data_IF_122956145532
#
_entry.id   IF_122956145532
#
_cell.length_a   1.000
_cell.length_b   1.000
_cell.length_c   1.000
_cell.angle_alpha   90.00
_cell.angle_beta   90.00
_cell.angle_gamma   90.00
#
_symmetry.space_group_name_H-M   'P 1'
#
loop_
_entity.id
_entity.type
_entity.pdbx_description
1 polymer ?
#
# COMPACT_ATOMS: atom_id res chain seq x y z
N UNK A 1 2.84 18.03 -3.43
CA UNK A 1 1.64 17.18 -3.47
C UNK A 1 0.36 17.22 -3.02
N UNK A 2 -0.72 16.73 -3.95
CA UNK A 2 -2.39 16.35 -3.29
C UNK A 2 -2.43 14.86 -3.24
N UNK A 3 -3.60 15.07 -2.13
CA UNK A 3 -3.99 13.76 -2.28
C UNK A 3 -5.26 13.22 -3.11
N UNK A 4 -4.85 12.31 -3.67
CA UNK A 4 -5.70 11.94 -5.05
C UNK A 4 -6.59 11.08 -4.66
N UNK A 5 -6.56 10.49 -3.31
CA UNK A 5 -6.91 8.97 -3.09
C UNK A 5 -7.12 8.46 -1.49
N UNK A 6 -7.58 8.16 -1.42
CA UNK A 6 -7.80 7.41 0.27
C UNK A 6 -8.63 6.78 0.20
N UNK A 7 -8.46 5.36 1.19
CA UNK A 7 -9.30 4.03 1.10
C UNK A 7 -8.46 3.58 2.31
N UNK A 8 -9.62 3.00 3.72
CA UNK A 8 -9.06 2.60 4.43
C UNK A 8 -10.21 1.45 4.78
N UNK A 9 -9.28 0.02 5.34
CA UNK A 9 -9.56 -1.48 5.78
C UNK A 9 -9.56 -1.86 6.27
N UNK A 10 -9.84 -3.38 7.02
CA UNK A 10 -9.16 -4.13 8.24
C UNK A 10 -8.95 -5.09 7.54
N UNK A 11 -7.43 -4.85 8.29
CA UNK A 11 -6.59 -6.17 7.93
C UNK A 11 -6.71 -7.37 9.23
N UNK A 12 -6.87 -8.42 8.84
CA UNK A 12 -6.90 -9.64 9.59
C UNK A 12 -5.77 -9.76 10.88
N UNK A 13 -4.85 -9.55 10.78
CA UNK A 13 -3.34 -9.31 11.42
C UNK A 13 -2.96 -8.31 12.67
N UNK A 14 -2.82 -8.34 13.37
CA UNK A 14 -2.14 -7.18 14.32
C UNK A 14 -1.32 -5.98 13.77
N UNK A 15 -1.08 -4.92 14.05
CA UNK A 15 -0.45 -3.86 13.41
C UNK A 15 0.89 -4.09 12.91
N UNK A 16 1.64 -4.58 14.27
CA UNK A 16 3.18 -5.29 13.85
C UNK A 16 3.35 -5.78 12.46
N UNK A 17 2.58 -6.90 12.15
CA UNK A 17 2.25 -8.03 11.12
C UNK A 17 1.72 -7.45 9.74
N UNK A 18 1.04 -6.35 9.95
CA UNK A 18 0.96 -5.37 8.64
C UNK A 18 2.56 -4.57 8.16
N UNK A 19 2.55 -3.70 9.36
CA UNK A 19 3.75 -3.04 9.10
C UNK A 19 4.86 -3.69 8.45
N UNK A 20 5.60 -5.04 9.39
CA UNK A 20 6.28 -5.57 8.49
C UNK A 20 6.29 -5.88 7.45
N UNK A 21 5.02 -6.61 6.88
CA UNK A 21 4.52 -7.25 5.73
C UNK A 21 4.90 -5.89 4.54
N UNK A 22 4.89 -4.41 5.23
CA UNK A 22 5.08 -3.41 4.06
C UNK A 22 6.17 -3.18 3.90
N UNK A 23 7.06 -3.19 4.69
CA UNK A 23 8.29 -2.92 5.04
C UNK A 23 8.62 -3.95 4.31
N UNK A 24 8.87 -5.33 4.80
CA UNK A 24 9.59 -6.30 3.98
C UNK A 24 8.72 -7.19 3.09
N UNK A 25 8.08 -6.83 1.99
CA UNK A 25 7.29 -7.72 1.36
C UNK A 25 8.00 -9.23 0.80
N UNK A 26 9.07 -9.49 0.89
CA UNK A 26 9.55 -10.40 0.59
C UNK A 26 10.18 -11.60 1.77
N UNK A 27 9.31 -10.82 2.76
CA UNK A 27 10.04 -11.71 4.36
C UNK A 27 9.49 -13.22 4.28
N UNK A 28 8.50 -13.74 3.47
CA UNK A 28 8.01 -15.23 3.20
C UNK A 28 8.57 -15.27 1.42
N UNK A 29 9.14 -15.96 1.38
CA UNK A 29 9.35 -16.43 -0.22
C UNK A 29 8.54 -17.64 -0.56
N UNK A 30 7.86 -18.06 0.44
CA UNK A 30 6.64 -18.88 -0.04
C UNK A 30 5.34 -18.45 -0.03
N UNK A 31 4.94 -17.12 0.25
CA UNK A 31 4.14 -16.25 0.20
C UNK A 31 4.09 -14.52 -0.79
N UNK A 32 4.70 -14.72 -1.44
CA UNK A 32 5.12 -13.41 -2.12
C UNK A 32 3.92 -12.74 -2.90
N UNK A 33 3.17 -11.03 -1.98
CA UNK A 33 2.14 -10.53 -2.10
C UNK A 33 2.56 -9.25 -3.39
N UNK A 34 3.87 -8.99 -3.15
CA UNK A 34 4.04 -7.87 -3.60
C UNK A 34 4.24 -8.20 -5.03
N UNK A 35 3.18 -8.69 -6.18
CA UNK A 35 3.73 -9.05 -7.35
C UNK A 35 3.24 -7.76 -8.43
N UNK A 36 4.10 -7.24 -9.21
CA UNK A 36 4.31 -6.49 -9.92
C UNK A 36 4.02 -7.01 -11.47
N UNK A 37 3.20 -5.89 -12.18
CA UNK A 37 2.71 -5.85 -13.66
C UNK A 37 3.95 -5.78 -14.28
N UNK A 38 3.93 -5.82 -15.25
CA UNK A 38 4.95 -5.75 -16.73
C UNK A 38 5.13 -3.74 -16.96
N UNK A 39 3.87 -3.31 -16.96
CA UNK A 39 3.90 -1.67 -16.66
C UNK A 39 4.10 -0.91 -15.24
N UNK A 40 4.64 -2.05 -14.12
CA UNK A 40 4.63 -1.56 -13.17
C UNK A 40 6.43 -1.84 -12.45
N UNK A 41 6.77 -0.73 -11.37
CA UNK A 41 7.89 -0.57 -10.94
C UNK A 41 7.95 -1.21 -9.09
N UNK A 42 8.62 -2.19 -8.93
CA UNK A 42 8.87 -2.08 -7.42
C UNK A 42 9.19 -1.05 -6.47
N UNK A 43 8.23 -0.55 -5.65
CA UNK A 43 8.67 0.61 -4.86
C UNK A 43 9.27 0.60 -3.92
N UNK A 44 10.40 1.44 -3.27
CA UNK A 44 11.43 1.73 -2.30
C UNK A 44 10.43 2.13 -1.12
N UNK A 45 11.17 2.04 0.03
CA UNK A 45 10.59 2.59 1.69
C UNK A 45 10.88 4.14 1.50
N UNK A 46 10.19 4.97 1.46
CA UNK A 46 10.42 6.65 1.47
C UNK A 46 11.10 6.89 2.29
N UNK A 47 9.82 6.66 3.47
CA UNK A 47 10.14 6.23 4.95
C UNK A 47 9.19 5.36 5.74
N UNK A 48 9.58 5.06 6.55
CA UNK A 48 8.83 4.31 8.16
C UNK A 48 8.63 4.70 9.59
N UNK A 49 7.63 4.94 10.14
CA UNK A 49 7.81 4.98 12.09
C UNK A 49 6.79 4.24 12.02
N UNK A 50 7.44 2.85 13.12
CA UNK A 50 7.21 2.02 13.15
C UNK A 50 6.14 2.32 14.35
N UNK A 51 4.99 1.15 14.54
CA UNK A 51 4.21 0.65 14.04
C UNK A 51 3.88 1.01 12.81
N UNK A 52 3.38 2.91 13.06
CA UNK A 52 2.27 3.67 12.11
C UNK A 52 1.68 3.84 11.23
N UNK A 53 3.06 4.06 10.71
CA UNK A 53 3.36 4.37 8.92
C UNK A 53 4.66 4.00 8.13
N UNK A 54 4.11 3.49 7.12
CA UNK A 54 5.04 3.28 5.75
C UNK A 54 4.64 3.97 4.59
N UNK A 55 5.86 4.83 3.74
CA UNK A 55 5.35 5.70 2.69
C UNK A 55 6.48 4.82 1.82
N UNK A 56 5.77 4.61 0.95
CA UNK A 56 6.14 3.93 -0.52
C UNK A 56 6.31 4.96 -1.19
N UNK A 57 7.57 4.70 -2.36
CA UNK A 57 7.85 5.79 -3.28
C UNK A 57 6.45 5.19 -4.44
N UNK A 58 6.52 5.53 -6.06
CA UNK A 58 5.33 5.64 -7.02
C UNK A 58 6.10 3.58 -7.33
N UNK A 59 5.03 3.16 -7.27
CA UNK A 59 4.67 1.58 -8.25
C UNK A 59 4.63 1.71 -9.68
N UNK A 60 4.68 3.01 -10.50
CA UNK A 60 3.72 3.27 -11.67
C UNK A 60 5.22 4.29 -12.09
N UNK A 61 6.37 4.20 -13.35
CA UNK A 61 7.23 4.33 -14.45
C UNK A 61 6.82 5.96 -14.70
N UNK A 62 5.77 5.95 -14.90
CA UNK A 62 5.18 6.73 -15.86
C UNK A 62 4.60 8.44 -14.76
N UNK A 63 4.54 8.15 -13.58
CA UNK A 63 4.24 8.85 -12.33
C UNK A 63 5.30 8.65 -11.01
N UNK A 64 6.84 8.75 -11.42
CA UNK A 64 7.75 8.47 -10.53
C UNK A 64 7.70 9.24 -9.16
N UNK A 65 7.19 10.62 -9.07
CA UNK A 65 6.77 11.32 -7.57
C UNK A 65 5.83 10.91 -6.95
N UNK A 66 4.96 9.83 -7.38
CA UNK A 66 4.07 9.54 -7.14
C UNK A 66 4.44 8.47 -5.23
N UNK A 67 3.96 9.00 -4.03
CA UNK A 67 4.11 8.58 -3.05
C UNK A 67 2.59 7.50 -2.58
N UNK A 68 2.56 6.66 -1.91
CA UNK A 68 1.34 5.77 -1.80
C UNK A 68 2.13 5.53 -0.14
N UNK A 69 0.85 6.34 1.09
CA UNK A 69 1.38 6.86 2.82
C UNK A 69 0.54 5.46 2.88
N UNK A 70 0.97 4.58 3.94
CA UNK A 70 0.66 3.82 4.59
C UNK A 70 0.30 4.48 6.16
N UNK A 71 -0.91 4.75 6.65
CA UNK A 71 -0.95 4.81 8.29
C UNK A 71 -1.94 3.58 8.61
N UNK A 72 -1.48 2.76 10.01
CA UNK A 72 -2.18 1.25 10.48
C UNK A 72 -2.29 2.10 11.93
N UNK A 73 -3.55 1.53 12.34
CA UNK A 73 -4.28 1.91 13.40
C UNK A 73 -4.41 0.30 14.13
N UNK A 74 -3.94 0.07 15.22
CA UNK A 74 -4.53 -1.26 16.31
C UNK A 74 -6.15 -0.50 16.48
N UNK A 75 -6.86 -1.65 16.50
CA UNK A 75 -7.91 -2.03 16.81
C UNK A 75 -8.32 -3.25 17.76
N UNK A 76 -9.35 -2.19 19.04
CA UNK A 76 -9.61 -3.10 19.92
C UNK A 76 -9.84 -4.91 19.93
N UNK A 77 -9.52 -5.74 18.38
CA UNK A 77 -9.86 -7.04 18.70
C UNK A 77 -8.74 -7.88 17.66
N UNK A 78 -7.88 -7.52 18.47
CA UNK A 78 -6.18 -7.79 17.87
C UNK A 78 -6.06 -7.76 16.06
N UNK A 79 -6.61 -6.78 15.60
CA UNK A 79 -6.30 -6.80 14.28
C UNK A 79 -5.73 -5.55 13.63
N UNK A 80 -5.73 -4.84 12.09
CA UNK A 80 -5.70 -3.71 11.99
C UNK A 80 -5.99 -2.56 11.29
N UNK A 81 -6.59 -1.45 11.81
CA UNK A 81 -6.42 -0.80 10.29
C UNK A 81 -5.72 -0.27 9.72
N UNK A 82 -5.71 -0.47 8.28
CA UNK A 82 -4.76 -0.14 7.03
C UNK A 82 -5.84 0.82 6.46
N UNK A 83 -4.88 2.28 6.29
CA UNK A 83 -5.16 3.22 5.41
C UNK A 83 -4.26 3.37 4.14
N UNK A 84 -4.73 3.28 3.57
CA UNK A 84 -3.84 4.32 2.36
C UNK A 84 -3.93 5.12 1.53
N UNK A 85 -3.18 6.31 1.39
CA UNK A 85 -3.36 7.50 0.53
C UNK A 85 -2.48 7.83 -0.35
N UNK A 86 -2.90 7.84 -1.76
CA UNK A 86 -1.96 7.82 -2.34
C UNK A 86 -2.23 9.48 -3.00
N UNK A 87 -0.69 10.02 -3.34
CA UNK A 87 -0.28 11.52 -3.43
C UNK A 87 0.45 11.54 -4.81
N UNK A 88 0.19 12.63 -5.28
CA UNK A 88 0.75 13.19 -6.31
C UNK A 88 1.61 14.78 -6.53
N UNK A 89 2.28 14.63 -7.30
CA UNK A 89 2.38 16.28 -7.33
C UNK A 89 1.30 16.75 -8.55
N UNK A 90 0.94 18.06 -8.65
CA UNK A 90 -0.26 19.14 -9.53
C UNK A 90 1.35 18.88 -11.39
N UNK A 91 0.07 19.02 -12.10
CA UNK A 91 -1.16 18.13 -12.07
C UNK A 91 -2.35 16.97 -11.91
N UNK A 92 -2.82 16.91 -10.67
CA UNK A 92 -3.64 15.71 -11.13
C UNK A 92 -3.75 14.88 -12.06
N UNK A 93 -3.79 13.83 -11.92
CA UNK A 93 -4.55 12.68 -13.46
C UNK A 93 -5.50 12.84 -13.63
N UNK A 94 -6.56 12.76 -14.65
CA UNK A 94 -7.51 12.82 -14.90
C UNK A 94 -8.32 11.88 -14.60
N UNK A 95 -9.70 11.49 -13.50
CA UNK A 95 -10.21 10.27 -13.09
C UNK A 95 -10.15 9.54 -13.24
N UNK A 96 -10.19 9.05 -14.60
CA UNK A 96 -10.10 7.70 -15.30
C UNK A 96 -8.88 6.96 -14.70
N UNK A 97 -7.59 7.72 -14.88
CA UNK A 97 -6.59 7.03 -14.48
C UNK A 97 -6.51 6.89 -12.64
N UNK A 98 -6.98 7.89 -12.27
CA UNK A 98 -7.56 7.79 -10.40
C UNK A 98 -8.29 6.61 -10.50
N UNK A 99 -9.01 6.41 -11.10
CA UNK A 99 -9.78 4.96 -10.67
C UNK A 99 -9.19 3.97 -10.79
N UNK A 100 -7.76 4.08 -12.28
CA UNK A 100 -7.46 2.63 -12.68
C UNK A 100 -6.12 2.19 -11.41
N UNK A 101 -5.40 3.40 -10.81
CA UNK A 101 -4.21 3.60 -9.85
C UNK A 101 -5.15 3.03 -8.67
N UNK A 102 -6.31 3.62 -8.15
CA UNK A 102 -6.97 3.02 -7.08
C UNK A 102 -7.56 1.16 -7.19
N UNK A 103 -8.05 1.11 -8.13
CA UNK A 103 -8.13 -0.35 -8.28
C UNK A 103 -6.77 -1.07 -8.08
N UNK A 104 -5.59 -0.56 -8.71
CA UNK A 104 -4.63 -1.50 -8.80
C UNK A 104 -3.62 -1.30 -7.18
N UNK A 105 -3.95 -0.30 -6.79
CA UNK A 105 -3.45 -0.53 -5.05
C UNK A 105 -4.89 -1.31 -4.04
N UNK A 106 -6.04 -1.28 -4.49
CA UNK A 106 -6.64 -2.10 -3.84
C UNK A 106 -6.31 -3.53 -3.95
N UNK A 107 -6.21 -4.16 -5.01
CA UNK A 107 -5.76 -5.68 -5.33
C UNK A 107 -4.35 -5.60 -4.63
N UNK A 108 -3.82 -4.84 -4.60
CA UNK A 108 -2.12 -5.45 -3.90
C UNK A 108 -2.44 -5.46 -2.50
N UNK A 109 -3.44 -4.68 -1.70
CA UNK A 109 -3.65 -4.25 -0.57
C UNK A 109 -4.30 -5.33 0.08
N UNK A 110 -5.85 -5.83 -0.55
CA UNK A 110 -6.85 -6.12 -0.27
C UNK A 110 -7.06 -7.22 -0.67
N UNK A 111 -6.24 -8.24 -2.06
CA UNK A 111 -6.45 -8.92 -2.41
C UNK A 111 -4.73 -9.75 -1.86
N UNK A 112 -3.74 -9.12 -2.53
CA UNK A 112 -2.21 -10.13 -2.13
C UNK A 112 -1.75 -10.06 -0.58
N UNK A 113 -1.75 -8.85 -0.01
CA UNK A 113 -1.07 -8.86 1.16
C UNK A 113 -2.36 -9.58 2.13
N UNK A 114 -3.21 -9.10 1.99
CA UNK A 114 -4.52 -10.18 2.80
C UNK A 114 -4.31 -11.87 2.71
N UNK A 115 -3.55 -12.28 1.47
CA UNK A 115 -3.66 -13.98 1.01
C UNK A 115 -2.36 -14.20 1.94
N UNK A 116 -1.31 -13.56 2.67
CA UNK A 116 -0.28 -13.73 3.23
C UNK A 116 -0.50 -14.20 4.60
N UNK A 117 -1.57 -13.75 5.31
CA UNK A 117 -1.91 -13.58 6.17
C UNK A 117 -3.05 -14.62 6.58
N UNK A 118 -3.38 -15.69 5.40
CA UNK A 118 -4.19 -17.18 5.57
C UNK A 118 -5.81 -16.87 5.08
N UNK A 119 -5.69 -15.82 4.58
CA UNK A 119 -7.49 -15.91 3.74
C UNK A 119 -7.67 -15.76 2.74
#
# INVERSE_FOLDING_TARGET
>A
MIEIATRRRSQPPPVRAVFDALVRPDCDPRRPWLTMHDDEQRPSIVESVEPDRVVWSSIWPWRPEALIRFDIEDTAQSSAYLRWTLLVDEPAPDDETIVRMCRRLNELINTNLRSTFGQ
#
